data_IF_978095583413
#
_entry.id   IF_978095583413
#
_cell.length_a   1.000
_cell.length_b   1.000
_cell.length_c   1.000
_cell.angle_alpha   90.00
_cell.angle_beta   90.00
_cell.angle_gamma   90.00
#
_symmetry.space_group_name_H-M   'P 1'
#
loop_
_entity.id
_entity.type
_entity.pdbx_description
1 polymer ?
#
# COMPACT_ATOMS: atom_id res chain seq x y z
N UNK A 1 4.42 -25.83 -26.62
CA UNK A 1 3.83 -24.10 -25.71
C UNK A 1 2.92 -24.09 -27.12
N UNK A 2 1.71 -24.21 -25.77
CA UNK A 2 0.21 -23.68 -26.61
C UNK A 2 -0.03 -21.98 -26.91
N UNK A 3 -0.50 -22.12 -27.92
CA UNK A 3 -1.34 -20.61 -28.17
C UNK A 3 -1.61 -19.75 -26.92
N UNK A 4 -2.17 -20.06 -26.18
CA UNK A 4 -3.06 -19.37 -25.42
C UNK A 4 -1.49 -19.40 -24.16
N UNK A 5 -1.27 -20.21 -23.71
CA UNK A 5 -0.24 -19.28 -22.67
C UNK A 5 0.90 -18.73 -23.65
N UNK A 6 1.09 -18.51 -24.73
CA UNK A 6 2.30 -17.76 -25.62
C UNK A 6 1.31 -16.49 -25.68
N UNK A 7 0.01 -16.03 -25.89
CA UNK A 7 -0.18 -14.46 -25.98
C UNK A 7 -0.34 -14.32 -24.51
N UNK A 8 -0.71 -15.09 -23.83
CA UNK A 8 -1.15 -14.30 -22.44
C UNK A 8 0.48 -13.89 -21.86
N UNK A 9 1.86 -14.49 -22.03
CA UNK A 9 3.23 -13.98 -21.98
C UNK A 9 3.99 -13.26 -22.42
N UNK A 10 3.30 -12.35 -24.00
CA UNK A 10 3.75 -11.42 -24.85
C UNK A 10 3.77 -10.21 -24.01
N UNK A 11 3.44 -9.84 -23.24
CA UNK A 11 3.70 -8.11 -22.92
C UNK A 11 5.29 -8.51 -21.76
N UNK A 12 5.02 -9.56 -21.07
CA UNK A 12 6.53 -10.07 -20.02
C UNK A 12 7.41 -10.61 -21.12
N UNK A 13 6.93 -10.84 -22.27
CA UNK A 13 8.33 -10.89 -23.29
C UNK A 13 8.53 -9.70 -23.84
N UNK A 14 8.33 -8.72 -23.87
CA UNK A 14 8.32 -7.53 -24.55
C UNK A 14 8.72 -7.15 -23.54
N UNK A 15 9.06 -6.94 -22.57
CA UNK A 15 9.57 -6.49 -21.44
C UNK A 15 10.37 -6.80 -20.89
N UNK A 16 10.92 -7.99 -21.51
CA UNK A 16 12.20 -8.81 -21.11
C UNK A 16 12.33 -9.08 -19.68
N UNK A 17 10.82 -9.74 -18.90
CA UNK A 17 10.62 -10.34 -17.89
C UNK A 17 10.72 -11.74 -17.62
N UNK A 18 10.70 -12.19 -18.65
CA UNK A 18 10.33 -13.85 -18.67
C UNK A 18 11.92 -14.11 -18.57
N UNK A 19 12.00 -15.10 -17.55
CA UNK A 19 13.03 -16.31 -17.73
C UNK A 19 13.76 -16.50 -18.77
N UNK A 20 15.15 -17.14 -19.09
CA UNK A 20 15.83 -17.58 -20.19
C UNK A 20 15.22 -18.63 -20.91
N UNK A 21 14.38 -19.76 -20.33
CA UNK A 21 13.50 -20.71 -20.57
C UNK A 21 12.79 -20.80 -21.69
N UNK A 22 11.65 -20.08 -20.77
CA UNK A 22 10.25 -19.33 -21.38
C UNK A 22 10.72 -18.07 -22.65
N UNK A 23 11.41 -17.26 -22.02
CA UNK A 23 11.94 -16.58 -23.60
C UNK A 23 12.15 -17.37 -24.78
N UNK A 24 12.89 -18.23 -24.54
CA UNK A 24 13.47 -19.38 -25.82
C UNK A 24 11.95 -19.90 -26.50
N UNK A 25 11.56 -20.47 -25.64
CA UNK A 25 10.14 -20.92 -25.64
C UNK A 25 8.79 -20.11 -26.36
N UNK A 26 8.83 -18.94 -26.49
CA UNK A 26 7.79 -18.39 -26.57
C UNK A 26 8.50 -17.76 -28.16
N UNK A 27 9.80 -17.37 -28.29
CA UNK A 27 10.56 -17.25 -29.11
C UNK A 27 10.42 -18.19 -30.82
N UNK A 28 10.64 -19.50 -30.27
CA UNK A 28 10.22 -20.55 -31.01
C UNK A 28 8.86 -20.84 -31.39
N UNK A 29 7.53 -20.31 -30.81
CA UNK A 29 6.58 -20.50 -30.67
C UNK A 29 5.91 -19.30 -31.78
N UNK A 30 7.04 -18.17 -31.47
CA UNK A 30 6.52 -16.75 -32.23
C UNK A 30 6.80 -17.21 -33.87
N UNK A 31 7.70 -17.92 -34.18
CA UNK A 31 8.52 -18.64 -35.45
C UNK A 31 7.99 -19.55 -36.08
N UNK A 32 6.79 -20.30 -35.52
CA UNK A 32 6.06 -21.29 -35.82
C UNK A 32 4.53 -21.02 -36.09
N UNK A 33 3.88 -19.96 -35.50
CA UNK A 33 2.87 -19.99 -35.37
C UNK A 33 2.58 -18.38 -35.66
N UNK A 34 1.97 -18.39 -37.13
CA UNK A 34 1.51 -17.36 -37.60
C UNK A 34 0.29 -16.36 -36.64
N UNK A 35 0.00 -16.82 -36.33
CA UNK A 35 -1.35 -15.95 -35.63
C UNK A 35 -1.05 -15.36 -34.13
N UNK A 36 -0.15 -16.26 -33.26
CA UNK A 36 0.59 -15.35 -32.63
C UNK A 36 1.81 -14.34 -32.67
N UNK A 37 2.47 -14.23 -33.88
CA UNK A 37 3.42 -13.74 -34.39
C UNK A 37 2.20 -11.83 -34.37
N UNK A 38 1.65 -12.38 -35.52
CA UNK A 38 0.72 -11.11 -35.49
C UNK A 38 0.22 -10.67 -34.37
N UNK A 39 -0.59 -11.19 -33.57
CA UNK A 39 -0.98 -10.57 -32.33
C UNK A 39 0.41 -9.62 -31.47
N UNK A 40 1.73 -10.57 -31.83
CA UNK A 40 3.21 -10.16 -30.99
C UNK A 40 3.30 -8.61 -31.59
N UNK A 41 3.08 -8.19 -32.89
CA UNK A 41 3.41 -7.28 -34.00
C UNK A 41 2.26 -6.19 -33.66
N UNK A 42 0.98 -6.82 -33.40
CA UNK A 42 -0.15 -5.82 -33.10
C UNK A 42 0.33 -4.95 -31.54
N UNK A 43 0.79 -6.17 -30.40
CA UNK A 43 1.39 -5.08 -29.65
C UNK A 43 2.17 -4.40 -29.67
N UNK A 44 3.30 -4.94 -30.24
CA UNK A 44 4.43 -3.72 -30.90
C UNK A 44 3.92 -2.09 -31.17
N UNK A 45 3.09 -2.62 -32.44
CA UNK A 45 2.56 -1.17 -32.95
C UNK A 45 1.83 -0.38 -31.92
N UNK A 46 0.95 -1.29 -31.32
CA UNK A 46 0.28 -0.15 -30.14
C UNK A 46 1.33 0.71 -29.00
N UNK A 47 2.56 -0.07 -28.73
CA UNK A 47 3.43 0.59 -27.78
C UNK A 47 4.37 1.38 -28.80
N UNK A 48 4.81 1.44 -30.24
CA UNK A 48 5.27 2.52 -30.76
C UNK A 48 4.80 3.74 -30.80
N UNK A 49 3.31 3.60 -30.98
CA UNK A 49 1.90 4.99 -31.26
C UNK A 49 2.23 5.07 -29.48
N UNK A 50 2.62 4.56 -28.84
CA UNK A 50 2.60 5.34 -27.23
C UNK A 50 4.23 5.71 -26.83
N UNK A 51 5.34 5.64 -27.76
CA UNK A 51 6.80 5.85 -28.07
C UNK A 51 6.43 7.48 -28.44
N UNK A 52 5.38 7.88 -29.53
CA UNK A 52 5.45 8.70 -30.46
C UNK A 52 5.12 10.13 -29.62
N UNK A 53 5.00 9.92 -28.18
CA UNK A 53 4.15 11.11 -27.33
C UNK A 53 5.66 11.92 -27.12
N UNK A 54 5.02 13.48 -27.35
CA UNK A 54 6.33 13.75 -26.98
C UNK A 54 6.79 14.08 -25.49
N UNK A 55 8.46 14.11 -25.40
CA UNK A 55 8.73 14.27 -24.27
C UNK A 55 7.89 15.24 -23.50
N UNK A 56 7.86 14.85 -21.84
CA UNK A 56 7.37 15.69 -20.96
C UNK A 56 8.61 15.98 -20.26
N UNK A 57 8.97 17.46 -20.47
CA UNK A 57 10.28 18.03 -19.92
C UNK A 57 9.55 18.95 -19.01
N UNK A 58 9.46 17.96 -17.35
CA UNK A 58 9.23 18.61 -16.31
C UNK A 58 10.08 19.53 -15.52
N UNK A 59 9.60 20.65 -15.40
CA UNK A 59 10.61 21.76 -14.64
C UNK A 59 11.20 21.00 -13.23
N UNK A 60 12.24 22.12 -13.52
CA UNK A 60 13.33 22.07 -12.62
C UNK A 60 13.00 21.65 -10.53
N UNK A 61 11.79 22.89 -10.48
CA UNK A 61 11.00 22.61 -9.69
C UNK A 61 10.10 21.82 -9.09
N UNK A 62 9.57 21.38 -10.22
CA UNK A 62 8.43 20.18 -10.06
C UNK A 62 8.40 19.50 -8.85
N UNK A 63 9.65 18.42 -8.53
CA UNK A 63 9.81 17.68 -7.37
C UNK A 63 9.61 18.69 -5.72
N UNK A 64 10.59 19.98 -6.35
CA UNK A 64 9.73 20.73 -4.63
C UNK A 64 8.44 21.36 -4.63
N UNK A 65 8.10 20.94 -5.66
CA UNK A 65 6.17 21.45 -5.72
C UNK A 65 5.52 20.20 -5.02
N UNK A 66 5.63 19.44 -5.82
CA UNK A 66 5.32 17.95 -5.32
C UNK A 66 5.20 17.45 -3.55
N UNK A 67 6.90 17.77 -3.33
CA UNK A 67 6.75 17.28 -1.77
C UNK A 67 6.44 18.93 -0.74
N UNK A 68 6.21 19.96 -0.87
CA UNK A 68 5.48 20.40 -0.37
C UNK A 68 3.99 20.58 -0.63
N UNK A 69 3.33 20.61 -1.51
CA UNK A 69 2.11 19.86 -1.53
C UNK A 69 1.66 18.49 -0.16
N UNK A 70 2.67 17.71 -0.32
CA UNK A 70 2.32 16.50 0.55
C UNK A 70 2.55 17.09 1.60
N UNK A 71 3.79 17.91 1.88
CA UNK A 71 4.23 18.27 3.15
C UNK A 71 2.70 18.62 3.87
N UNK A 72 1.95 19.63 3.00
CA UNK A 72 1.02 21.04 3.55
C UNK A 72 -0.04 19.83 4.01
N UNK A 73 -0.38 18.98 3.02
CA UNK A 73 -1.52 17.77 3.35
C UNK A 73 -1.28 16.53 4.76
N UNK A 74 -0.12 16.59 5.00
CA UNK A 74 0.24 15.37 5.80
C UNK A 74 0.20 16.29 7.22
N UNK A 75 1.37 17.50 7.37
CA UNK A 75 1.31 18.13 8.48
C UNK A 75 0.31 19.10 8.85
N UNK A 76 -1.11 19.50 8.19
CA UNK A 76 -1.78 20.33 8.39
C UNK A 76 -2.30 20.27 9.73
N UNK A 77 -2.26 21.09 10.73
CA UNK A 77 -2.77 21.01 11.93
C UNK A 77 -4.62 20.46 11.80
N UNK A 78 -4.98 19.52 12.84
CA UNK A 78 -6.10 19.29 12.78
C UNK A 78 -6.61 20.60 13.74
N UNK A 79 -7.37 21.01 12.61
CA UNK A 79 -8.58 22.50 13.35
C UNK A 79 -9.62 21.66 14.15
N UNK A 80 -9.39 20.92 15.26
CA UNK A 80 -10.57 20.97 16.10
C UNK A 80 -11.01 22.46 16.08
N UNK A 81 -12.21 22.66 16.40
CA UNK A 81 -13.43 23.57 16.54
C UNK A 81 -13.40 23.51 18.19
N UNK A 82 -12.90 25.01 18.71
CA UNK A 82 -13.09 25.21 20.36
C UNK A 82 -14.13 25.48 20.40
N UNK A 83 -15.45 24.97 20.69
CA UNK A 83 -16.45 24.83 21.64
C UNK A 83 -16.56 24.83 23.07
N UNK A 84 -15.33 24.57 24.12
CA UNK A 84 -14.98 24.39 24.84
C UNK A 84 -14.54 25.69 25.64
N UNK A 85 -14.13 26.21 25.11
CA UNK A 85 -13.71 27.60 25.50
C UNK A 85 -13.98 28.42 26.69
N UNK A 86 -15.50 28.89 26.57
CA UNK A 86 -16.21 29.25 27.50
C UNK A 86 -16.30 28.23 28.71
N UNK A 87 -16.59 26.84 28.38
CA UNK A 87 -16.74 26.08 29.65
C UNK A 87 -15.48 26.17 31.10
N UNK A 88 -14.39 26.41 30.26
CA UNK A 88 -12.79 26.10 30.75
C UNK A 88 -12.78 27.65 31.80
N UNK A 89 -13.71 28.65 31.25
CA UNK A 89 -13.34 29.57 31.80
C UNK A 89 -14.38 29.90 33.37
N UNK A 90 -15.50 28.86 33.33
CA UNK A 90 -16.50 28.84 34.29
C UNK A 90 -16.08 27.70 35.34
N UNK A 91 -15.48 26.43 35.36
CA UNK A 91 -14.88 25.79 35.90
C UNK A 91 -13.52 25.85 35.92
N UNK A 92 -12.86 25.44 37.38
CA UNK A 92 -11.55 25.25 37.81
C UNK A 92 -10.91 24.01 37.11
N UNK A 93 -9.69 23.78 36.78
CA UNK A 93 -9.13 23.13 35.83
C UNK A 93 -9.44 21.44 36.79
N UNK A 94 -9.18 21.71 37.93
CA UNK A 94 -9.24 20.65 38.92
C UNK A 94 -10.72 19.87 39.02
N UNK A 95 -11.95 20.49 38.31
CA UNK A 95 -13.16 20.36 38.09
C UNK A 95 -13.40 19.67 36.85
N UNK A 96 -12.74 19.79 35.99
CA UNK A 96 -12.60 19.25 34.37
C UNK A 96 -11.99 17.63 34.48
N UNK A 97 -10.62 18.01 35.11
CA UNK A 97 -9.64 16.87 34.68
C UNK A 97 -10.38 15.48 35.96
N UNK A 98 -11.51 15.89 37.19
CA UNK A 98 -12.04 14.87 37.65
C UNK A 98 -13.50 14.29 36.62
N UNK A 99 -14.14 15.15 35.96
CA UNK A 99 -14.92 15.09 35.04
C UNK A 99 -14.72 13.51 33.83
N UNK A 100 -13.54 14.30 33.53
CA UNK A 100 -12.85 13.45 32.59
C UNK A 100 -12.22 11.62 32.95
N UNK A 101 -11.07 11.87 34.53
CA UNK A 101 -10.96 10.64 34.92
C UNK A 101 -12.57 9.30 35.21
N UNK A 102 -13.81 10.40 35.73
CA UNK A 102 -14.73 10.00 35.86
C UNK A 102 -15.19 9.23 35.01
N UNK A 103 -15.26 10.46 33.77
CA UNK A 103 -15.89 9.53 32.44
C UNK A 103 -15.10 8.93 31.64
N UNK A 104 -13.79 8.66 31.68
CA UNK A 104 -12.95 7.68 31.26
C UNK A 104 -13.31 5.97 32.06
N UNK A 105 -13.22 6.27 33.71
CA UNK A 105 -13.50 4.89 34.41
C UNK A 105 -14.65 4.15 33.96
N UNK A 106 -16.02 5.08 34.29
CA UNK A 106 -17.30 4.44 33.74
C UNK A 106 -17.12 4.12 32.53
N UNK A 107 -16.51 4.36 31.32
CA UNK A 107 -16.39 3.99 29.82
C UNK A 107 -16.00 3.01 30.10
N UNK A 108 -14.55 2.93 30.61
CA UNK A 108 -13.87 1.56 30.81
C UNK A 108 -14.86 0.66 31.56
N UNK A 109 -15.38 0.40 32.57
CA UNK A 109 -16.18 -0.30 33.54
C UNK A 109 -17.42 -0.53 32.51
N UNK A 110 -18.23 0.23 31.85
CA UNK A 110 -19.19 -0.17 31.08
C UNK A 110 -18.56 -1.54 29.61
N UNK A 111 -17.07 -0.77 28.98
CA UNK A 111 -16.89 -1.37 28.13
C UNK A 111 -16.34 -2.42 28.32
N UNK A 112 -15.80 -2.93 29.65
CA UNK A 112 -15.27 -4.04 29.91
C UNK A 112 -16.18 -5.27 30.51
N UNK A 113 -17.56 -4.44 30.95
CA UNK A 113 -18.75 -5.17 31.09
C UNK A 113 -19.31 -5.29 29.82
N UNK A 114 -19.56 -4.91 28.56
CA UNK A 114 -20.18 -5.30 27.37
C UNK A 114 -19.10 -6.50 26.96
N UNK A 115 -17.45 -5.91 26.89
CA UNK A 115 -16.70 -7.36 26.45
C UNK A 115 -16.75 -8.36 27.17
N UNK A 116 -16.72 -8.18 28.93
CA UNK A 116 -17.48 -9.80 29.51
C UNK A 116 -18.56 -10.73 28.90
N UNK A 117 -19.68 -9.55 28.80
CA UNK A 117 -20.69 -10.34 27.90
C UNK A 117 -20.99 -10.27 26.68
N UNK A 118 -20.23 -9.93 26.06
CA UNK A 118 -19.95 -10.27 24.53
C UNK A 118 -20.00 -11.77 24.50
N UNK A 119 -20.83 -13.18 23.89
CA UNK A 119 -20.40 -13.90 23.65
C UNK A 119 -19.59 -14.48 22.97
N UNK A 120 -18.74 -15.33 23.11
CA UNK A 120 -16.79 -16.22 22.66
C UNK A 120 -17.54 -16.18 21.20
N UNK A 121 -17.78 -15.32 20.41
CA UNK A 121 -17.98 -15.80 18.82
C UNK A 121 -17.23 -15.41 18.16
N UNK A 122 -16.12 -16.95 18.40
CA UNK A 122 -15.11 -16.71 16.83
C UNK A 122 -13.79 -15.73 16.98
N UNK A 123 -12.82 -16.02 17.33
CA UNK A 123 -11.78 -15.89 16.94
C UNK A 123 -11.74 -16.18 15.48
N UNK A 124 -11.63 -15.57 14.46
CA UNK A 124 -11.33 -15.92 13.04
C UNK A 124 -9.90 -15.37 13.52
N UNK A 125 -9.14 -16.17 13.15
CA UNK A 125 -7.63 -16.13 13.01
C UNK A 125 -7.21 -14.87 12.81
N UNK A 126 -6.78 -13.84 13.66
CA UNK A 126 -6.09 -12.71 13.02
C UNK A 126 -5.13 -12.81 12.08
N UNK A 127 -4.56 -14.16 12.34
CA UNK A 127 -3.32 -14.55 11.32
C UNK A 127 -4.04 -14.28 9.38
N UNK A 128 -5.38 -14.80 9.21
CA UNK A 128 -5.65 -14.73 8.28
C UNK A 128 -6.21 -13.58 7.45
N UNK A 129 -5.97 -12.50 8.36
CA UNK A 129 -6.84 -10.88 8.34
C UNK A 129 -5.47 -10.43 7.84
N UNK A 130 -4.60 -10.56 8.26
CA UNK A 130 -2.76 -10.24 8.34
C UNK A 130 -2.26 -10.84 7.18
N UNK A 131 -2.49 -12.04 6.73
CA UNK A 131 -1.99 -12.62 5.69
C UNK A 131 -2.54 -12.21 4.64
N UNK A 132 -4.14 -11.62 4.38
CA UNK A 132 -4.80 -11.74 3.27
C UNK A 132 -4.47 -9.99 2.89
N UNK A 133 -3.83 -9.33 3.77
CA UNK A 133 -3.65 -7.93 3.34
C UNK A 133 -2.09 -7.76 3.16
N UNK A 134 -1.39 -8.99 3.18
CA UNK A 134 -0.14 -9.06 2.76
C UNK A 134 0.11 -9.30 1.03
N UNK A 135 -0.77 -9.52 0.23
CA UNK A 135 -1.28 -9.71 -0.78
C UNK A 135 -0.74 -8.55 -1.24
N UNK A 136 -1.69 -7.62 -0.43
CA UNK A 136 -1.58 -5.82 -0.96
C UNK A 136 -0.38 -4.74 -0.29
N UNK A 137 0.48 -5.99 0.08
CA UNK A 137 1.43 -5.42 0.64
C UNK A 137 2.65 -4.96 -0.64
N UNK A 138 2.75 -3.72 -1.43
CA UNK A 138 3.78 -3.10 -2.66
C UNK A 138 5.23 -3.37 -2.41
N UNK A 139 5.50 -3.97 -1.29
CA UNK A 139 6.87 -4.59 -0.93
C UNK A 139 7.41 -6.12 -1.55
N UNK A 140 8.18 -6.34 -2.53
CA UNK A 140 8.50 -7.97 -3.07
C UNK A 140 9.42 -8.11 -2.21
N UNK A 141 9.45 -9.10 -1.63
CA UNK A 141 10.52 -9.98 -1.32
C UNK A 141 11.94 -9.72 -1.90
N UNK A 142 12.92 -9.05 -0.91
CA UNK A 142 14.15 -8.90 -1.78
C UNK A 142 14.68 -7.20 -2.11
N UNK A 143 13.38 -6.65 -1.99
CA UNK A 143 13.41 -5.15 -2.09
C UNK A 143 14.57 -4.54 -1.03
N UNK A 144 14.85 -3.28 -1.74
CA UNK A 144 15.63 -2.66 -0.72
C UNK A 144 14.99 -1.99 1.13
N UNK A 145 13.18 -2.03 0.61
CA UNK A 145 12.60 -1.89 1.75
C UNK A 145 12.61 -2.87 2.39
N UNK A 146 12.21 -4.37 2.04
CA UNK A 146 12.32 -6.14 2.98
C UNK A 146 13.33 -5.50 3.61
N UNK A 147 14.41 -5.60 2.99
CA UNK A 147 16.23 -5.39 3.95
C UNK A 147 16.02 -4.21 4.76
N UNK A 148 15.66 -3.19 5.01
CA UNK A 148 15.69 -1.91 5.93
C UNK A 148 14.63 -2.37 7.22
N UNK A 149 13.25 -3.03 6.23
CA UNK A 149 12.45 -3.24 7.31
C UNK A 149 12.85 -4.59 8.50
N UNK A 150 13.66 -5.38 7.96
CA UNK A 150 14.46 -6.74 9.03
C UNK A 150 15.42 -6.04 9.55
N UNK A 151 16.52 -5.30 8.97
CA UNK A 151 17.38 -4.48 9.92
C UNK A 151 16.78 -3.60 10.92
N UNK A 152 15.55 -2.98 10.77
CA UNK A 152 14.94 -2.41 12.21
C UNK A 152 14.23 -3.35 13.08
N UNK A 153 13.73 -4.27 12.34
CA UNK A 153 13.10 -5.50 13.16
C UNK A 153 13.95 -6.08 14.07
N UNK A 154 15.19 -6.77 13.74
CA UNK A 154 16.44 -6.74 14.32
C UNK A 154 17.25 -6.16 15.46
N UNK A 155 16.86 -4.73 15.10
CA UNK A 155 17.50 -4.06 15.94
C UNK A 155 16.27 -3.88 17.06
N UNK A 156 15.69 -3.69 17.30
CA UNK A 156 14.46 -3.53 17.82
C UNK A 156 14.71 -5.22 19.17
N UNK A 157 15.13 -5.95 18.58
CA UNK A 157 15.52 -7.22 19.47
C UNK A 157 16.46 -7.54 20.00
N UNK A 158 17.33 -6.66 19.67
CA UNK A 158 19.00 -6.97 20.41
C UNK A 158 19.08 -5.74 21.55
N UNK A 159 17.90 -4.60 21.98
CA UNK A 159 18.00 -4.01 23.27
C UNK A 159 17.14 -4.11 23.85
N UNK A 160 16.96 -5.33 24.24
CA UNK A 160 15.71 -5.97 25.80
C UNK A 160 17.41 -6.91 26.28
#
# INVERSE_FOLDING_TARGET
>A
MDCHTAVRRLSAYQDNELADADRKAIKSHLSGCPSCNEQFLQLQQAWEALGSLPDLNVSTGFYRQIQRRLNDTWNAPVQVPTYGGWLQRVLPTSAVASLVAVGIVLGVVAGNSLVARAPAQTSAPEDSLLSSLGVFDPVPPGSLADSFNRLMAANDRGNR
#
